data_IF_553919278343
#
_entry.id   IF_553919278343
#
_cell.length_a   1.000
_cell.length_b   1.000
_cell.length_c   1.000
_cell.angle_alpha   90.00
_cell.angle_beta   90.00
_cell.angle_gamma   90.00
#
_symmetry.space_group_name_H-M   'P 1'
#
loop_
_entity.id
_entity.type
_entity.pdbx_description
1 polymer ?
#
# COMPACT_ATOMS: atom_id res chain seq x y z
N UNK A 1 26.85 3.28 9.56
CA UNK A 1 25.78 1.83 9.67
C UNK A 1 24.77 1.87 7.83
N UNK A 2 24.70 1.19 8.24
CA UNK A 2 24.34 0.83 6.50
C UNK A 2 22.80 0.57 6.30
N UNK A 3 22.13 1.83 6.15
CA UNK A 3 20.40 1.89 6.32
C UNK A 3 20.26 1.08 4.94
N UNK A 4 18.71 0.59 5.41
CA UNK A 4 17.42 0.05 4.77
C UNK A 4 17.47 1.06 3.03
N UNK A 5 17.76 0.44 2.33
CA UNK A 5 17.44 0.94 0.81
C UNK A 5 15.76 0.72 0.08
N UNK A 6 15.16 1.42 -0.44
CA UNK A 6 13.97 1.39 -0.79
C UNK A 6 13.42 1.92 -2.12
N UNK A 7 13.31 0.63 -2.91
CA UNK A 7 13.50 1.12 -4.52
C UNK A 7 11.77 0.90 -5.00
N UNK A 8 11.70 1.77 -5.63
CA UNK A 8 10.00 1.75 -6.43
C UNK A 8 9.77 1.29 -7.59
N UNK A 9 9.22 0.92 -7.94
CA UNK A 9 8.54 0.67 -9.63
C UNK A 9 7.42 1.27 -9.79
N UNK A 10 6.69 2.45 -10.45
CA UNK A 10 5.54 2.56 -10.75
C UNK A 10 5.04 2.04 -12.24
N UNK A 11 3.65 1.36 -11.91
CA UNK A 11 3.01 1.14 -13.31
C UNK A 11 1.84 1.27 -13.10
N UNK A 12 1.10 1.08 -14.78
CA UNK A 12 -0.27 1.66 -14.87
C UNK A 12 -1.21 0.37 -15.22
N UNK A 13 -2.34 0.12 -14.43
CA UNK A 13 -2.62 -0.97 -14.60
C UNK A 13 -4.35 -0.64 -15.21
N UNK A 14 -4.58 -0.58 -16.81
CA UNK A 14 -5.55 -0.03 -17.26
C UNK A 14 -6.79 -0.77 -16.82
N UNK A 15 -6.80 -1.81 -16.56
CA UNK A 15 -8.77 -2.31 -16.48
C UNK A 15 -9.15 -1.82 -14.88
N UNK A 16 -8.18 -1.85 -13.32
CA UNK A 16 -8.63 -1.25 -12.38
C UNK A 16 -8.17 0.56 -12.77
N UNK A 17 -8.01 1.03 -13.21
CA UNK A 17 -7.60 2.87 -13.82
C UNK A 17 -6.60 2.95 -12.66
N UNK A 18 -5.61 2.26 -11.75
CA UNK A 18 -4.74 1.86 -10.87
C UNK A 18 -2.97 2.76 -11.07
N UNK A 19 -2.73 3.68 -10.37
CA UNK A 19 -1.29 3.23 -10.43
C UNK A 19 -0.75 2.02 -9.28
N UNK A 20 -0.08 1.25 -9.84
CA UNK A 20 0.39 0.23 -9.06
C UNK A 20 1.63 0.84 -8.45
N UNK A 21 2.28 0.44 -7.46
CA UNK A 21 3.68 0.72 -7.24
C UNK A 21 4.20 -0.79 -6.77
N UNK A 22 5.28 -0.97 -6.86
CA UNK A 22 5.83 -2.06 -6.64
C UNK A 22 6.98 -1.64 -5.63
N UNK A 23 7.50 -2.09 -4.40
CA UNK A 23 8.56 -1.45 -3.52
C UNK A 23 9.23 -2.57 -3.13
N UNK A 24 10.43 -2.89 -3.73
CA UNK A 24 11.80 -3.92 -3.15
C UNK A 24 12.59 -3.05 -1.56
N UNK A 25 12.31 -3.43 -1.07
CA UNK A 25 13.27 -3.11 0.36
C UNK A 25 14.66 -4.03 0.67
N UNK A 26 15.53 -3.17 0.24
CA UNK A 26 17.06 -4.16 0.08
C UNK A 26 18.20 -3.50 1.21
N UNK A 27 19.01 -4.20 1.16
CA UNK A 27 20.10 -4.00 2.49
C UNK A 27 21.39 -5.20 1.70
N UNK A 28 22.29 -4.22 1.78
CA UNK A 28 23.61 -4.46 0.91
C UNK A 28 23.26 -5.79 -0.02
N UNK A 29 22.55 -4.84 -0.94
CA UNK A 29 21.87 -5.75 -2.56
C UNK A 29 21.24 -6.98 -2.48
N UNK A 30 20.87 -7.30 -0.96
CA UNK A 30 20.19 -8.45 -0.98
C UNK A 30 18.70 -8.19 -0.61
N UNK A 31 17.35 -8.97 -1.06
CA UNK A 31 16.11 -8.26 -0.87
C UNK A 31 15.64 -8.96 0.83
N UNK A 32 15.43 -7.80 1.40
CA UNK A 32 14.83 -7.78 2.56
C UNK A 32 13.34 -8.26 2.83
N UNK A 33 12.51 -7.84 2.05
CA UNK A 33 11.14 -7.71 1.54
C UNK A 33 10.58 -6.78 0.25
N UNK A 34 9.44 -7.32 0.48
CA UNK A 34 8.42 -6.47 -1.07
C UNK A 34 7.30 -6.18 -0.74
N UNK A 35 6.62 -4.88 -1.41
CA UNK A 35 4.91 -5.06 -0.96
C UNK A 35 4.39 -4.36 -2.39
N UNK A 36 3.26 -4.87 -2.74
CA UNK A 36 2.47 -4.13 -4.02
C UNK A 36 1.54 -3.19 -3.40
N UNK A 37 1.46 -2.22 -3.68
CA UNK A 37 0.60 -0.93 -3.40
C UNK A 37 -0.57 -0.60 -4.79
N UNK A 38 -1.73 -0.42 -4.62
CA UNK A 38 -2.15 -0.56 -5.55
C UNK A 38 -3.14 1.37 -4.75
N UNK A 39 -3.78 2.16 -5.98
CA UNK A 39 -3.67 4.13 -5.69
C UNK A 39 -4.79 4.18 -6.11
N UNK A 40 -6.06 4.46 -5.61
CA UNK A 40 -7.06 5.14 -6.31
C UNK A 40 -7.52 6.11 -5.65
N UNK A 41 -8.92 7.01 -6.53
CA UNK A 41 -8.65 8.17 -5.57
C UNK A 41 -10.31 7.64 -4.97
N UNK A 42 -10.61 8.45 -3.84
CA UNK A 42 -11.31 8.22 -2.99
C UNK A 42 -13.15 8.67 -3.78
N UNK A 43 -12.77 8.64 -4.86
CA UNK A 43 -14.72 10.06 -5.33
C UNK A 43 -15.15 8.69 -6.46
N UNK A 44 -13.95 7.77 -7.14
CA UNK A 44 -14.01 6.65 -8.19
C UNK A 44 -14.51 5.55 -7.14
N UNK A 45 -15.54 4.73 -7.11
CA UNK A 45 -16.33 3.46 -6.44
C UNK A 45 -15.58 2.56 -7.08
N UNK A 46 -14.71 1.86 -7.12
CA UNK A 46 -14.67 0.33 -7.72
C UNK A 46 -14.87 -0.31 -6.12
N UNK A 47 -16.36 -1.06 -6.35
CA UNK A 47 -16.72 -1.91 -5.06
C UNK A 47 -16.06 -2.07 -3.86
N UNK A 48 -15.99 -0.74 -3.17
CA UNK A 48 -15.00 -0.90 -2.34
C UNK A 48 -15.93 -1.99 -0.73
N UNK A 49 -16.88 -2.18 -0.94
CA UNK A 49 -17.50 -3.93 -0.82
C UNK A 49 -16.51 -4.52 -1.05
N UNK A 50 -16.13 -5.07 -1.57
CA UNK A 50 -14.95 -6.26 -1.49
C UNK A 50 -13.32 -6.40 -0.77
N UNK A 51 -13.05 -4.89 0.03
CA UNK A 51 -11.84 -4.66 0.61
C UNK A 51 -12.30 -4.19 2.07
N UNK A 52 -12.69 -5.25 3.09
CA UNK A 52 -13.71 -5.50 4.11
C UNK A 52 -12.71 -5.16 5.05
N UNK A 53 -11.64 -4.86 5.52
CA UNK A 53 -10.63 -4.19 6.24
C UNK A 53 -11.06 -2.58 6.35
N UNK A 54 -12.10 -2.88 7.84
CA UNK A 54 -12.77 -1.72 8.85
C UNK A 54 -11.47 -0.85 9.12
N UNK A 55 -10.01 -1.79 8.90
CA UNK A 55 -9.15 -0.92 9.67
C UNK A 55 -8.23 -0.21 8.75
N UNK A 56 -7.91 1.07 8.59
CA UNK A 56 -7.11 1.75 7.74
C UNK A 56 -5.96 2.27 8.83
N UNK A 57 -4.85 3.28 7.56
CA UNK A 57 -4.03 3.99 8.60
C UNK A 57 -4.10 5.15 8.03
N UNK A 58 -4.46 6.03 8.90
CA UNK A 58 -4.59 7.52 8.56
C UNK A 58 -3.02 8.27 8.68
N UNK A 59 -2.59 8.37 7.14
CA UNK A 59 -1.13 8.94 6.74
C UNK A 59 -1.23 10.83 6.93
N UNK A 60 -2.77 11.18 6.79
CA UNK A 60 -2.67 12.58 6.32
C UNK A 60 -4.53 12.86 6.83
N UNK A 61 -4.66 14.03 7.80
CA UNK A 61 -5.97 14.53 8.04
C UNK A 61 -6.65 14.64 6.44
N UNK A 62 -8.27 14.04 6.81
CA UNK A 62 -9.25 14.59 5.60
C UNK A 62 -9.28 15.84 5.58
N UNK A 63 -8.59 16.59 4.58
CA UNK A 63 -8.89 18.38 4.18
C UNK A 63 -9.95 18.17 3.88
N UNK A 64 -11.26 18.97 4.61
CA UNK A 64 -12.72 19.02 3.80
C UNK A 64 -13.04 19.37 3.06
N UNK A 65 -12.20 19.43 1.46
CA UNK A 65 -12.76 19.67 0.45
C UNK A 65 -11.85 19.08 -0.72
N UNK A 66 -10.77 18.15 -0.28
CA UNK A 66 -10.24 17.62 -1.25
C UNK A 66 -10.72 15.99 -0.96
N UNK A 67 -10.86 15.39 -2.74
CA UNK A 67 -10.98 14.12 -2.79
C UNK A 67 -9.47 13.50 -2.55
N UNK A 68 -9.74 12.55 -1.57
CA UNK A 68 -8.64 12.17 -1.08
C UNK A 68 -7.85 11.08 -2.49
N UNK A 69 -6.58 10.55 -2.30
CA UNK A 69 -6.01 8.99 -2.87
C UNK A 69 -5.98 8.20 -1.45
N UNK A 70 -6.61 7.33 -1.82
CA UNK A 70 -5.98 6.48 -1.24
C UNK A 70 -5.27 5.04 -1.52
N UNK A 71 -4.48 4.38 -1.01
CA UNK A 71 -3.95 3.68 -0.58
C UNK A 71 -3.85 2.00 -0.47
N UNK A 72 -3.90 1.06 -1.50
CA UNK A 72 -4.60 -0.64 -0.64
C UNK A 72 -2.86 -1.22 -1.13
N UNK A 73 -2.38 -2.07 0.56
CA UNK A 73 -1.53 -2.97 -0.10
C UNK A 73 -1.80 -3.92 -0.39
N UNK A 74 -1.55 -4.79 -1.79
CA UNK A 74 -2.48 -6.00 -2.07
C UNK A 74 -1.40 -7.06 -1.43
N UNK A 75 0.54 -6.93 -1.56
CA UNK A 75 0.83 -8.12 -1.30
C UNK A 75 1.67 -7.26 -0.57
N UNK A 76 2.39 -7.88 1.02
CA UNK A 76 3.61 -7.37 1.43
C UNK A 76 3.99 -9.05 2.45
N UNK A 77 5.83 -8.98 1.81
CA UNK A 77 6.51 -9.63 2.41
C UNK A 77 7.48 -9.09 3.08
N UNK A 78 7.66 -9.25 4.28
CA UNK A 78 9.06 -8.20 4.43
C UNK A 78 9.67 -9.29 5.74
N UNK A 79 11.35 -9.74 6.00
CA UNK A 79 11.81 -10.13 7.36
C UNK A 79 11.25 -8.93 8.38
N UNK A 80 10.71 -9.80 9.58
CA UNK A 80 10.56 -9.23 10.73
C UNK A 80 11.27 -8.05 10.90
N UNK A 81 12.70 -8.75 11.43
CA UNK A 81 13.25 -7.25 12.22
C UNK A 81 13.95 -6.09 10.99
N UNK A 82 13.00 -6.23 9.75
CA UNK A 82 12.98 -4.99 9.08
C UNK A 82 11.42 -4.71 8.57
N UNK A 83 10.64 -4.63 9.27
CA UNK A 83 9.76 -4.52 8.80
C UNK A 83 8.49 -3.58 9.28
N UNK A 84 9.44 -3.16 10.68
CA UNK A 84 8.98 -0.84 11.00
C UNK A 84 9.79 -0.40 10.28
N UNK A 85 11.06 -0.71 9.82
CA UNK A 85 11.52 0.33 9.22
C UNK A 85 11.12 0.25 7.67
N UNK A 86 11.05 -0.47 6.69
CA UNK A 86 10.23 -0.94 5.66
C UNK A 86 9.02 0.26 5.63
N UNK A 87 8.22 -0.10 6.62
CA UNK A 87 6.68 0.55 6.31
C UNK A 87 6.94 1.82 6.53
N UNK A 88 7.65 2.14 7.95
CA UNK A 88 8.45 3.68 7.57
C UNK A 88 8.39 4.19 6.30
N UNK A 89 9.31 3.78 5.47
CA UNK A 89 9.84 4.34 4.62
C UNK A 89 8.28 4.32 3.38
N UNK A 90 7.58 3.16 3.37
CA UNK A 90 7.00 2.84 2.46
C UNK A 90 5.70 4.21 2.65
N UNK A 91 5.35 4.35 3.93
CA UNK A 91 4.47 4.97 4.38
C UNK A 91 4.58 6.82 4.16
N UNK A 92 6.03 7.21 4.54
CA UNK A 92 6.49 8.25 3.93
C UNK A 92 6.37 8.64 2.98
N UNK A 93 6.32 7.51 1.91
CA UNK A 93 6.83 8.01 0.56
C UNK A 93 4.90 8.36 0.22
N UNK A 94 4.28 6.94 0.50
CA UNK A 94 2.86 7.33 0.00
C UNK A 94 2.10 8.70 -0.14
N UNK A 95 2.67 9.52 1.61
CA UNK A 95 2.54 10.49 2.05
C UNK A 95 2.66 11.77 1.36
N UNK A 96 4.10 11.69 0.66
CA UNK A 96 4.51 12.41 -0.18
C UNK A 96 3.49 12.62 -1.42
N UNK A 97 3.37 11.35 -1.93
CA UNK A 97 2.37 11.54 -3.18
C UNK A 97 0.97 11.59 -3.25
N UNK A 98 0.32 12.18 -1.84
CA UNK A 98 -0.32 12.50 -1.59
C UNK A 98 -1.49 11.20 -1.11
N UNK A 99 -1.28 10.28 -0.39
CA UNK A 99 -2.57 9.11 -0.45
C UNK A 99 -2.64 9.62 1.13
N UNK A 100 -3.70 9.98 1.27
CA UNK A 100 -4.18 10.33 2.88
C UNK A 100 -4.57 8.99 4.04
N UNK A 101 -4.80 7.80 3.15
CA UNK A 101 -5.31 6.19 3.77
C UNK A 101 -4.75 5.30 2.90
N UNK A 102 -4.21 4.46 4.14
CA UNK A 102 -4.18 2.91 3.67
C UNK A 102 -4.84 1.99 4.20
N UNK A 103 -5.40 1.05 3.15
CA UNK A 103 -5.88 -0.11 3.54
C UNK A 103 -5.28 -1.59 3.45
N UNK A 104 -5.43 -2.14 4.07
CA UNK A 104 -5.09 -3.57 4.29
C UNK A 104 -5.54 -4.50 3.29
N UNK A 105 -5.57 -5.25 2.04
CA UNK A 105 -6.14 -6.23 1.61
C UNK A 105 -6.21 -7.47 2.26
N UNK A 106 -7.57 -7.97 2.72
CA UNK A 106 -7.70 -9.21 3.60
C UNK A 106 -8.50 -9.92 2.38
N UNK A 107 -7.63 -11.18 2.61
CA UNK A 107 -8.28 -12.34 1.48
C UNK A 107 -9.45 -12.69 2.46
N UNK A 108 -10.44 -12.68 1.57
CA UNK A 108 -11.72 -13.04 2.00
C UNK A 108 -11.53 -14.71 1.78
N UNK A 109 -10.97 -15.66 2.63
CA UNK A 109 -11.08 -16.85 2.95
C UNK A 109 -12.54 -17.29 2.25
N UNK A 110 -12.67 -17.58 0.93
CA UNK A 110 -13.92 -18.43 0.93
C UNK A 110 -14.15 -19.33 1.47
N UNK A 111 -14.98 -19.38 2.68
CA UNK A 111 -15.52 -20.35 3.41
C UNK A 111 -16.41 -21.32 2.46
N UNK A 112 -15.83 -22.26 1.93
CA UNK A 112 -16.65 -23.36 1.23
C UNK A 112 -17.27 -24.16 2.12
N UNK A 113 -18.78 -23.59 2.90
CA UNK A 113 -19.82 -24.35 3.22
C UNK A 113 -20.08 -25.35 2.33
N UNK A 114 -19.72 -26.53 2.77
CA UNK A 114 -20.24 -27.77 1.97
C UNK A 114 -21.21 -28.36 2.84
#
# INVERSE_FOLDING_TARGET
MNELEMKIEPSFVEEDLAIVFSFDFMRFSKKMGEAVVYTFSETQDPSWESFSSTEYIELMPALKNQNGKIAVIHDITILEEYKKQSMNKMFHFLKIIGISKVYFLQSKSNVAVI
#
